data_IF_824313439415
#
_entry.id   IF_824313439415
#
_cell.length_a   1.000
_cell.length_b   1.000
_cell.length_c   1.000
_cell.angle_alpha   90.00
_cell.angle_beta   90.00
_cell.angle_gamma   90.00
#
_symmetry.space_group_name_H-M   'P 1'
#
loop_
_entity.id
_entity.type
_entity.pdbx_description
1 polymer ?
#
# COMPACT_ATOMS: atom_id res chain seq x y z
N UNK A 1 36.84 57.62 17.02
CA UNK A 1 35.45 56.90 16.13
C UNK A 1 36.25 56.20 15.21
N UNK A 2 37.53 55.58 15.27
CA UNK A 2 37.80 54.69 13.83
C UNK A 2 37.95 53.44 14.99
N UNK A 3 38.36 53.63 15.54
CA UNK A 3 38.16 52.41 16.66
C UNK A 3 37.17 51.12 17.06
N UNK A 4 35.59 52.28 17.03
CA UNK A 4 34.67 51.05 17.10
C UNK A 4 34.16 50.49 15.76
N UNK A 5 34.71 51.13 14.88
CA UNK A 5 34.27 50.79 13.31
C UNK A 5 35.28 49.25 12.96
N UNK A 6 36.35 49.13 13.70
CA UNK A 6 36.79 47.89 13.71
C UNK A 6 37.02 46.72 14.47
N UNK A 7 35.84 47.07 15.29
CA UNK A 7 35.47 45.88 16.35
C UNK A 7 34.08 45.82 15.72
N UNK A 8 33.60 46.39 15.19
CA UNK A 8 31.74 46.29 14.24
C UNK A 8 32.62 44.84 13.29
N UNK A 9 33.75 45.51 12.76
CA UNK A 9 34.01 44.98 11.25
C UNK A 9 34.67 43.42 11.49
N UNK A 10 35.22 43.41 13.17
CA UNK A 10 35.48 42.05 13.76
C UNK A 10 34.46 41.06 13.68
N UNK A 11 33.61 41.50 14.20
CA UNK A 11 32.85 40.46 14.95
C UNK A 11 31.42 40.73 14.02
N UNK A 12 31.05 41.35 13.03
CA UNK A 12 30.11 41.59 11.71
C UNK A 12 30.08 40.55 10.85
N UNK A 13 31.53 40.51 10.66
CA UNK A 13 32.14 39.37 9.27
C UNK A 13 32.28 38.12 9.43
N UNK A 14 32.29 37.81 11.02
CA UNK A 14 32.33 36.13 11.52
C UNK A 14 31.12 35.60 11.53
N UNK A 15 30.24 36.22 10.76
CA UNK A 15 28.83 34.90 11.48
C UNK A 15 28.52 34.91 9.89
N UNK A 16 29.02 34.84 8.63
CA UNK A 16 28.77 33.92 7.35
C UNK A 16 28.93 32.58 7.35
N UNK A 17 27.89 32.20 8.55
CA UNK A 17 27.42 30.63 8.52
C UNK A 17 26.79 30.11 7.30
N UNK A 18 27.69 29.96 6.33
CA UNK A 18 26.77 29.46 5.04
C UNK A 18 27.95 27.64 4.85
N UNK A 19 27.18 26.79 6.01
CA UNK A 19 27.38 25.67 6.11
C UNK A 19 26.44 25.15 4.52
N UNK A 20 26.70 25.47 3.29
CA UNK A 20 25.96 24.88 2.78
C UNK A 20 26.93 23.37 2.23
N UNK A 21 26.37 22.58 3.05
CA UNK A 21 27.39 21.14 2.68
C UNK A 21 27.14 20.58 1.60
N UNK A 22 28.74 20.09 1.39
CA UNK A 22 29.06 19.41 -0.06
C UNK A 22 27.97 18.68 -0.60
N UNK A 23 26.64 19.33 -1.25
CA UNK A 23 26.04 17.95 -1.91
C UNK A 23 26.50 18.10 -3.08
N UNK A 24 26.02 17.13 -4.02
CA UNK A 24 26.52 16.85 -5.55
C UNK A 24 25.38 17.53 -6.15
N UNK A 25 25.26 18.80 -7.07
CA UNK A 25 24.05 19.49 -7.51
C UNK A 25 23.14 17.80 -8.20
N UNK A 26 21.91 17.68 -7.95
CA UNK A 26 21.29 16.45 -8.20
C UNK A 26 20.23 17.81 -9.59
N UNK A 27 20.02 16.78 -10.59
CA UNK A 27 19.26 16.77 -11.58
C UNK A 27 18.06 16.03 -11.81
N UNK A 28 16.47 16.13 -11.93
CA UNK A 28 15.55 15.53 -11.60
C UNK A 28 15.47 14.88 -12.84
N UNK A 29 15.19 13.53 -13.30
CA UNK A 29 14.80 12.64 -14.48
C UNK A 29 13.79 12.69 -15.21
N UNK A 30 12.18 13.59 -14.63
CA UNK A 30 11.06 13.92 -15.22
C UNK A 30 10.40 12.98 -15.13
N UNK A 31 8.84 12.65 -15.62
CA UNK A 31 8.12 11.69 -15.11
C UNK A 31 7.83 10.67 -16.10
N UNK A 32 8.82 10.78 -17.22
CA UNK A 32 9.07 9.48 -18.57
C UNK A 32 8.00 10.38 -19.85
N UNK A 33 7.43 8.92 -20.34
CA UNK A 33 6.00 8.99 -21.46
C UNK A 33 5.37 7.82 -21.11
N UNK A 34 3.99 7.91 -20.66
CA UNK A 34 2.78 6.76 -20.56
C UNK A 34 3.24 6.08 -21.76
N UNK A 35 2.95 4.54 -21.69
CA UNK A 35 2.68 3.64 -22.34
C UNK A 35 1.06 3.64 -22.97
N UNK A 36 0.63 3.21 -24.60
CA UNK A 36 -0.58 4.18 -25.09
C UNK A 36 -1.23 2.68 -25.23
N UNK A 37 -0.34 1.69 -25.09
CA UNK A 37 -0.71 0.16 -25.59
C UNK A 37 -0.44 -1.05 -25.00
N UNK A 38 -1.06 -1.93 -24.78
CA UNK A 38 -0.34 -3.62 -24.42
C UNK A 38 -0.48 -4.49 -25.28
N UNK A 39 0.38 -5.95 -24.94
CA UNK A 39 0.10 -7.05 -25.98
C UNK A 39 -1.34 -7.06 -25.24
N UNK A 40 -2.30 -8.26 -26.45
CA UNK A 40 -3.27 -8.67 -26.49
C UNK A 40 -3.78 -9.35 -24.62
N UNK A 41 -2.86 -9.99 -24.22
CA UNK A 41 -2.63 -10.94 -23.62
C UNK A 41 -2.53 -10.13 -21.98
N UNK A 42 -2.09 -8.91 -21.65
CA UNK A 42 -2.25 -8.13 -20.54
C UNK A 42 -2.86 -7.18 -20.69
N UNK A 43 -3.47 -6.52 -19.58
CA UNK A 43 -4.58 -5.91 -19.32
C UNK A 43 -3.31 -4.60 -19.00
N UNK A 44 -3.91 -2.96 -19.55
CA UNK A 44 -3.04 -1.67 -18.86
C UNK A 44 -3.89 -1.28 -17.55
N UNK A 45 -2.67 -1.08 -16.46
CA UNK A 45 -3.20 -0.42 -15.63
C UNK A 45 -2.44 0.74 -14.91
N UNK A 46 -2.02 1.80 -14.54
CA UNK A 46 -1.24 2.87 -14.24
C UNK A 46 0.09 3.55 -14.90
N UNK A 47 -0.37 3.06 -16.13
CA UNK A 47 0.64 3.80 -17.44
C UNK A 47 1.51 2.78 -17.46
N UNK A 48 1.29 1.04 -17.07
CA UNK A 48 1.55 -0.16 -17.58
C UNK A 48 0.84 -1.16 -17.87
N UNK A 49 1.56 -2.50 -18.55
CA UNK A 49 0.93 -3.50 -18.81
C UNK A 49 1.30 -4.28 -17.80
N UNK A 50 0.09 -4.93 -17.30
CA UNK A 50 0.40 -6.25 -16.39
C UNK A 50 -0.36 -7.57 -16.87
N UNK A 51 0.26 -9.12 -16.95
CA UNK A 51 -0.48 -10.40 -17.29
C UNK A 51 -2.25 -10.21 -16.83
N UNK A 52 -2.82 -10.78 -17.81
CA UNK A 52 -4.08 -10.71 -17.34
C UNK A 52 -4.36 -11.56 -15.48
N UNK A 53 -5.35 -11.29 -15.29
CA UNK A 53 -6.05 -11.72 -14.07
C UNK A 53 -6.49 -12.96 -14.41
N UNK A 54 -6.31 -14.22 -13.49
CA UNK A 54 -6.88 -15.69 -13.69
C UNK A 54 -8.44 -15.28 -13.46
N UNK A 55 -8.85 -16.71 -13.69
CA UNK A 55 -10.43 -16.61 -13.85
C UNK A 55 -10.75 -16.63 -12.32
N UNK A 56 -11.80 -15.44 -12.04
CA UNK A 56 -12.07 -15.81 -11.05
C UNK A 56 -11.62 -14.39 -10.26
N UNK A 57 -10.34 -13.78 -10.43
CA UNK A 57 -10.05 -12.44 -10.00
C UNK A 57 -10.03 -11.26 -10.57
N UNK A 58 -9.70 -10.28 -10.01
CA UNK A 58 -9.96 -8.66 -10.61
C UNK A 58 -8.61 -7.84 -10.12
N UNK A 59 -8.40 -7.28 -11.82
CA UNK A 59 -7.06 -6.80 -11.54
C UNK A 59 -7.63 -5.20 -10.99
N UNK A 60 -7.12 -4.76 -10.03
CA UNK A 60 -7.19 -3.24 -9.27
C UNK A 60 -6.11 -3.08 -9.22
N UNK A 61 -5.53 -2.07 -9.78
CA UNK A 61 -3.74 -1.95 -9.89
C UNK A 61 -2.96 -2.96 -10.55
N UNK A 62 -1.49 -3.14 -10.05
CA UNK A 62 -0.66 -4.35 -10.26
C UNK A 62 -0.74 -5.23 -9.59
N UNK A 63 -2.44 -5.81 -8.75
CA UNK A 63 -3.06 -6.80 -7.87
C UNK A 63 -4.00 -7.74 -8.47
N UNK A 64 -3.90 -8.57 -8.79
CA UNK A 64 -5.29 -9.64 -8.76
C UNK A 64 -5.94 -9.55 -7.55
N UNK A 65 -7.34 -9.25 -7.31
CA UNK A 65 -8.21 -9.63 -6.05
C UNK A 65 -8.91 -10.61 -6.22
N UNK A 66 -8.90 -11.38 -5.15
CA UNK A 66 -10.43 -13.02 -5.35
C UNK A 66 -11.82 -11.87 -5.55
N UNK A 67 -12.23 -12.41 -6.37
CA UNK A 67 -13.61 -11.79 -6.60
C UNK A 67 -14.34 -12.80 -5.38
N UNK A 68 -15.47 -11.67 -4.60
CA UNK A 68 -15.78 -12.18 -3.09
C UNK A 68 -16.90 -13.24 -3.94
N UNK A 69 -17.46 -14.42 -2.73
CA UNK A 69 -17.79 -15.80 -3.21
C UNK A 69 -19.30 -14.61 -2.80
N UNK A 70 -20.37 -15.47 -3.26
CA UNK A 70 -22.27 -15.25 -3.61
C UNK A 70 -22.01 -15.03 -1.84
N UNK A 71 -23.00 -13.61 -1.70
CA UNK A 71 -23.05 -13.64 0.44
C UNK A 71 -22.19 -12.72 0.22
N UNK A 72 -21.18 -12.40 0.49
CA UNK A 72 -20.06 -12.02 1.03
C UNK A 72 -20.07 -10.53 0.07
N UNK A 73 -19.91 -9.81 1.30
CA UNK A 73 -19.87 -8.11 1.22
C UNK A 73 -18.39 -7.63 0.70
N UNK A 74 -18.37 -7.76 -0.53
CA UNK A 74 -16.32 -7.06 -0.85
C UNK A 74 -16.04 -5.49 0.41
N UNK A 75 -15.18 -5.44 1.19
CA UNK A 75 -14.78 -4.45 1.61
C UNK A 75 -13.32 -3.36 1.36
N UNK A 76 -12.84 -4.48 -0.06
CA UNK A 76 -11.83 -3.71 -0.59
C UNK A 76 -10.84 -4.40 -0.15
N UNK A 77 -10.19 -4.41 1.02
CA UNK A 77 -9.04 -5.96 1.27
C UNK A 77 -9.89 -7.21 1.74
N UNK A 78 -10.49 -7.18 1.67
CA UNK A 78 -11.34 -9.11 1.67
C UNK A 78 -12.96 -9.15 1.58
N UNK A 79 -13.41 -10.07 1.97
CA UNK A 79 -14.83 -10.50 1.99
C UNK A 79 -15.62 -10.77 3.17
N UNK A 80 -16.21 -9.96 3.80
CA UNK A 80 -16.98 -9.99 4.90
C UNK A 80 -18.57 -10.88 4.58
N UNK A 81 -18.35 -11.90 5.65
CA UNK A 81 -19.42 -12.57 5.97
C UNK A 81 -20.47 -11.39 5.89
N UNK A 82 -21.95 -12.05 5.71
CA UNK A 82 -23.53 -11.61 6.16
C UNK A 82 -23.99 -11.02 7.17
N UNK A 83 -24.48 -10.44 7.81
CA UNK A 83 -24.83 -9.56 8.86
C UNK A 83 -24.31 -10.43 10.29
N UNK A 84 -23.22 -10.13 10.61
CA UNK A 84 -23.01 -10.77 12.24
C UNK A 84 -24.02 -11.57 12.92
N UNK A 85 -24.19 -12.70 12.99
CA UNK A 85 -25.12 -13.61 13.67
C UNK A 85 -24.16 -14.56 14.69
N UNK A 86 -24.58 -14.74 15.72
CA UNK A 86 -23.95 -15.57 17.13
C UNK A 86 -23.92 -16.73 16.16
N UNK A 87 -22.18 -17.10 16.38
CA UNK A 87 -21.75 -18.76 15.96
C UNK A 87 -21.56 -18.84 17.11
N UNK A 88 -22.18 -18.96 18.34
CA UNK A 88 -21.77 -18.96 19.39
C UNK A 88 -20.21 -19.43 20.04
N UNK A 89 -20.23 -19.95 20.95
CA UNK A 89 -18.61 -19.51 21.74
C UNK A 89 -17.51 -20.48 20.96
N UNK A 90 -17.99 -21.47 19.89
CA UNK A 90 -17.34 -22.78 19.25
C UNK A 90 -17.52 -23.70 20.70
N UNK A 91 -15.98 -25.08 19.77
CA UNK A 91 -15.82 -25.87 21.22
C UNK A 91 -14.46 -26.13 20.54
N UNK A 92 -13.64 -25.94 22.17
CA UNK A 92 -12.40 -26.02 22.00
C UNK A 92 -11.74 -27.09 21.54
N UNK A 93 -12.79 -28.47 21.22
CA UNK A 93 -12.32 -29.76 21.21
C UNK A 93 -13.16 -30.25 19.85
N UNK A 94 -12.27 -30.72 18.91
CA UNK A 94 -12.73 -31.02 17.47
C UNK A 94 -14.04 -32.40 17.95
N UNK A 95 -13.85 -33.10 18.89
CA UNK A 95 -14.36 -34.51 19.33
C UNK A 95 -15.58 -33.85 20.11
N UNK A 96 -15.54 -32.69 21.14
CA UNK A 96 -16.75 -32.00 21.34
C UNK A 96 -17.58 -31.46 20.46
N UNK A 97 -17.15 -30.93 19.61
CA UNK A 97 -17.94 -30.60 18.17
C UNK A 97 -18.56 -31.41 18.14
N UNK A 98 -18.03 -32.42 17.17
CA UNK A 98 -18.58 -33.30 16.40
C UNK A 98 -19.49 -34.61 17.02
N UNK A 99 -19.53 -34.34 17.87
CA UNK A 99 -20.92 -34.88 18.74
C UNK A 99 -21.75 -34.37 18.79
N UNK A 100 -21.44 -33.07 18.84
CA UNK A 100 -22.99 -32.30 18.62
C UNK A 100 -23.60 -32.30 17.27
N UNK A 101 -22.29 -31.69 16.37
CA UNK A 101 -22.27 -31.05 15.12
C UNK A 101 -21.96 -32.42 14.30
N UNK A 102 -22.74 -33.46 14.04
CA UNK A 102 -22.85 -34.94 13.82
C UNK A 102 -22.72 -34.22 11.88
N UNK A 103 -24.22 -33.81 11.70
CA UNK A 103 -24.58 -32.96 10.76
C UNK A 103 -23.93 -32.16 9.68
N UNK A 104 -23.71 -31.10 10.31
CA UNK A 104 -23.40 -30.10 9.47
C UNK A 104 -21.44 -29.93 9.82
N UNK A 105 -21.16 -30.77 10.52
CA UNK A 105 -19.35 -30.64 10.65
C UNK A 105 -19.22 -29.57 11.55
N UNK A 106 -17.55 -29.42 11.37
CA UNK A 106 -16.67 -28.15 12.45
C UNK A 106 -16.22 -27.43 11.63
N UNK A 107 -16.56 -26.10 11.76
CA UNK A 107 -15.21 -25.01 10.87
C UNK A 107 -14.44 -24.96 11.72
N UNK A 108 -12.94 -24.45 10.99
CA UNK A 108 -12.10 -24.60 11.47
C UNK A 108 -11.97 -23.44 12.01
#
# INVERSE_FOLDING_TARGET
>A
MERFAVIICLTILCFAEAEEGCWRTTYGRGVGKPISWCPADEDKNGALCYPKCKDGYLGVGPICWQKCPEGFKDIGVGCQKRKPYGRGAGYITKHKCLKKHSDTGCQR
#
